data_IF_408600581981
#
_entry.id   IF_408600581981
#
_cell.length_a   1.000
_cell.length_b   1.000
_cell.length_c   1.000
_cell.angle_alpha   90.00
_cell.angle_beta   90.00
_cell.angle_gamma   90.00
#
_symmetry.space_group_name_H-M   'P 1'
#
loop_
_entity.id
_entity.type
_entity.pdbx_description
1 polymer ?
#
# COMPACT_ATOMS: atom_id res chain seq x y z
N UNK A 1 6.96 -17.79 8.12
CA UNK A 1 5.93 -17.45 7.31
C UNK A 1 5.70 -16.85 6.72
N UNK A 2 5.62 -17.02 5.29
CA UNK A 2 5.21 -16.70 3.90
C UNK A 2 3.78 -16.20 3.67
N UNK A 3 3.25 -14.97 3.97
CA UNK A 3 2.22 -14.05 3.73
C UNK A 3 2.14 -13.72 2.03
N UNK A 4 1.23 -14.46 1.55
CA UNK A 4 0.54 -14.47 0.36
C UNK A 4 -0.40 -13.69 0.19
N UNK A 5 -0.62 -12.87 -0.37
CA UNK A 5 -1.38 -11.44 -1.02
C UNK A 5 -1.99 -12.35 -1.92
N UNK A 6 -3.45 -12.19 -1.43
CA UNK A 6 -4.39 -12.55 -2.58
C UNK A 6 -4.84 -11.24 -3.69
N UNK A 7 -4.32 -11.10 -4.88
CA UNK A 7 -4.29 -10.35 -5.75
C UNK A 7 -6.22 -10.65 -6.55
N UNK A 8 -6.76 -9.17 -6.72
CA UNK A 8 -8.09 -9.33 -7.56
C UNK A 8 -7.68 -10.28 -8.50
N UNK A 9 -8.66 -10.96 -9.57
CA UNK A 9 -8.56 -11.83 -10.76
C UNK A 9 -8.13 -11.52 -12.10
N UNK A 10 -8.31 -10.19 -12.06
CA UNK A 10 -7.31 -9.76 -13.14
C UNK A 10 -6.41 -8.27 -12.87
N UNK A 11 -5.75 -8.68 -11.51
CA UNK A 11 -4.85 -7.80 -11.38
C UNK A 11 -3.59 -8.60 -11.72
N UNK A 12 -3.11 -8.31 -12.81
CA UNK A 12 -1.72 -8.46 -13.65
C UNK A 12 -0.48 -8.21 -12.77
N UNK A 13 -0.36 -7.88 -11.59
CA UNK A 13 0.41 -7.17 -10.73
C UNK A 13 1.09 -8.02 -10.04
N UNK A 14 2.86 -8.84 -10.47
CA UNK A 14 3.24 -9.98 -9.34
C UNK A 14 3.14 -9.61 -7.74
N UNK A 15 2.53 -10.05 -7.09
CA UNK A 15 2.67 -9.90 -5.72
C UNK A 15 3.81 -10.45 -4.66
N UNK A 16 4.63 -9.78 -4.58
CA UNK A 16 6.14 -9.72 -3.58
C UNK A 16 5.74 -9.60 -2.12
N UNK A 17 5.76 -10.48 -1.32
CA UNK A 17 6.01 -10.51 -0.02
C UNK A 17 6.43 -8.76 0.68
N UNK A 18 7.19 -8.21 -0.26
CA UNK A 18 7.53 -6.76 0.78
C UNK A 18 6.97 -5.63 0.31
N UNK A 19 5.90 -5.49 0.31
CA UNK A 19 4.75 -4.56 0.20
C UNK A 19 4.67 -3.85 1.08
N UNK A 20 4.93 -2.59 1.17
CA UNK A 20 4.49 -1.29 2.26
C UNK A 20 3.52 -0.52 1.81
N UNK A 21 2.88 -0.11 2.74
CA UNK A 21 1.81 0.97 2.53
C UNK A 21 1.94 2.35 3.61
N UNK A 22 2.03 2.94 2.79
CA UNK A 22 2.49 4.55 3.02
C UNK A 22 1.47 5.98 2.88
N UNK A 23 1.09 5.92 4.07
CA UNK A 23 0.25 7.26 4.35
C UNK A 23 1.14 8.77 3.70
N UNK A 24 0.75 9.39 2.74
CA UNK A 24 1.23 10.71 2.46
C UNK A 24 0.37 11.87 3.52
N UNK A 25 0.14 11.56 4.41
CA UNK A 25 -0.19 12.46 5.97
C UNK A 25 -0.25 14.10 5.48
N UNK A 26 0.40 14.39 4.89
CA UNK A 26 1.56 15.73 4.77
C UNK A 26 0.59 16.79 3.49
N UNK A 27 0.81 15.33 2.40
CA UNK A 27 0.27 16.87 1.08
C UNK A 27 -0.75 16.20 0.15
N UNK A 28 -1.25 14.53 0.78
CA UNK A 28 -2.24 14.17 0.44
C UNK A 28 -2.93 13.04 1.27
N UNK A 29 -3.81 13.85 2.24
CA UNK A 29 -3.85 12.70 3.69
C UNK A 29 -5.07 11.90 3.14
N UNK A 30 -5.61 11.52 1.69
CA UNK A 30 -6.77 10.56 1.74
C UNK A 30 -6.30 9.37 1.04
N UNK A 31 -4.59 9.79 0.75
CA UNK A 31 -4.32 8.54 -0.09
C UNK A 31 -2.95 7.84 0.85
N UNK A 32 -2.62 6.39 -0.10
CA UNK A 32 -2.17 5.25 0.95
C UNK A 32 -1.44 5.13 -0.48
N UNK A 33 0.01 5.05 -0.83
CA UNK A 33 0.72 4.63 -1.76
C UNK A 33 1.23 3.21 -1.15
N UNK A 34 0.88 2.23 -1.96
CA UNK A 34 1.62 0.77 -2.32
C UNK A 34 3.01 0.80 -2.49
N UNK A 35 4.06 0.81 -1.80
CA UNK A 35 5.55 0.16 -2.33
C UNK A 35 6.22 -0.63 -2.49
N UNK A 36 6.94 -1.47 -3.39
CA UNK A 36 6.86 -2.65 -3.79
C UNK A 36 8.61 -2.30 -3.07
N UNK A 37 9.20 -3.05 -2.34
CA UNK A 37 10.76 -2.76 -1.62
C UNK A 37 11.25 -3.92 -2.57
N UNK A 38 11.04 -4.65 -3.75
CA UNK A 38 11.72 -5.55 -4.09
C UNK A 38 12.14 -5.18 -5.23
N UNK A 39 11.51 -3.80 -5.68
CA UNK A 39 11.63 -3.10 -7.38
C UNK A 39 12.06 -2.25 -6.90
N UNK A 40 12.50 -1.37 -5.63
CA UNK A 40 12.07 0.11 -5.14
C UNK A 40 11.24 0.92 -5.25
N UNK A 41 10.30 0.78 -5.94
CA UNK A 41 9.57 1.30 -6.69
C UNK A 41 7.69 1.17 -6.52
N UNK A 42 6.75 2.58 -6.31
CA UNK A 42 6.12 2.40 -6.50
C UNK A 42 4.81 2.13 -7.13
N UNK A 43 4.05 0.79 -7.00
CA UNK A 43 3.37 -0.02 -8.10
C UNK A 43 1.46 0.12 -8.04
N UNK A 44 1.07 1.24 -6.88
CA UNK A 44 -0.47 1.35 -6.60
C UNK A 44 -0.82 2.39 -5.79
N UNK A 45 -1.78 2.59 -6.37
CA UNK A 45 -2.20 3.83 -4.55
C UNK A 45 -3.77 3.76 -4.49
N UNK A 46 -3.81 4.11 -3.24
CA UNK A 46 -5.48 3.53 -2.50
C UNK A 46 -5.71 5.03 -2.36
N UNK A 47 -7.29 5.55 -2.87
CA UNK A 47 -7.50 6.59 -2.45
C UNK A 47 -8.66 6.39 -1.87
N UNK A 48 -8.88 7.49 -0.38
CA UNK A 48 -10.05 7.52 0.49
C UNK A 48 -10.65 9.08 0.07
N UNK A 49 -12.70 8.68 0.19
CA UNK A 49 -13.21 9.57 0.76
C UNK A 49 -12.59 10.77 1.33
N UNK A 50 -12.31 10.06 2.79
CA UNK A 50 -11.75 11.25 3.92
C UNK A 50 -10.23 10.86 4.58
N UNK A 51 -9.68 11.50 4.81
CA UNK A 51 -7.70 11.45 5.64
C UNK A 51 -7.62 10.27 6.42
N UNK A 52 -7.04 9.43 5.99
CA UNK A 52 -6.42 8.40 6.52
C UNK A 52 -5.64 8.88 7.66
N UNK A 53 -5.86 8.34 8.84
CA UNK A 53 -5.53 8.15 10.22
C UNK A 53 -4.24 6.87 10.91
N UNK A 54 -3.38 7.15 10.95
CA UNK A 54 -2.11 6.22 11.57
C UNK A 54 -2.93 5.92 12.89
N UNK A 55 -2.97 4.00 13.23
CA UNK A 55 -3.44 3.47 14.43
C UNK A 55 -1.92 3.54 14.85
N UNK A 56 -1.99 4.28 16.18
CA UNK A 56 -0.71 3.75 17.05
C UNK A 56 -0.98 2.67 17.82
N UNK A 57 0.00 1.65 17.88
CA UNK A 57 -0.12 0.62 18.93
C UNK A 57 0.90 1.39 19.99
N UNK A 58 0.40 1.63 21.03
CA UNK A 58 1.02 1.83 22.48
C UNK A 58 1.21 0.41 23.22
#
# INVERSE_FOLDING_TARGET
FVKTELYAVNDTTNGYSNMLYINDAVYNPNIVYKFNQATDSYCDTIVFDAAVKDINFY
#
